data_IF_475269236930
#
_entry.id   IF_475269236930
#
_cell.length_a   1.000
_cell.length_b   1.000
_cell.length_c   1.000
_cell.angle_alpha   90.00
_cell.angle_beta   90.00
_cell.angle_gamma   90.00
#
_symmetry.space_group_name_H-M   'P 1'
#
loop_
_entity.id
_entity.type
_entity.pdbx_description
1 polymer ?
#
# COMPACT_ATOMS: atom_id res chain seq x y z
N UNK A 1 8.74 -11.11 -29.72
CA UNK A 1 10.24 -10.38 -29.28
C UNK A 1 10.53 -9.37 -28.38
N UNK A 2 10.66 -9.15 -27.51
CA UNK A 2 11.08 -7.86 -27.00
C UNK A 2 12.62 -7.98 -27.38
N UNK A 3 12.88 -6.81 -28.13
CA UNK A 3 14.49 -6.13 -28.63
C UNK A 3 15.24 -6.23 -27.25
N UNK A 4 15.98 -6.67 -27.03
CA UNK A 4 17.14 -6.67 -26.04
C UNK A 4 18.20 -5.53 -25.89
N UNK A 5 18.75 -4.58 -24.74
CA UNK A 5 19.67 -3.15 -25.11
C UNK A 5 20.66 -4.06 -25.37
N UNK A 6 21.40 -3.39 -26.25
CA UNK A 6 22.94 -4.17 -26.89
C UNK A 6 24.05 -3.34 -26.95
N UNK A 7 25.06 -3.68 -26.47
CA UNK A 7 26.39 -3.03 -26.06
C UNK A 7 26.70 -2.34 -27.13
N UNK A 8 26.77 -1.22 -27.44
CA UNK A 8 27.30 -0.27 -28.67
C UNK A 8 28.99 -0.92 -28.93
N UNK A 9 29.41 -0.55 -29.94
CA UNK A 9 31.12 -0.69 -30.11
C UNK A 9 31.73 0.49 -29.09
N UNK A 10 31.02 1.63 -28.60
CA UNK A 10 31.61 2.46 -27.86
C UNK A 10 31.42 2.10 -26.29
N UNK A 11 30.77 0.75 -25.83
CA UNK A 11 30.71 0.67 -24.88
C UNK A 11 29.77 1.09 -24.33
N UNK A 12 28.64 1.59 -24.68
CA UNK A 12 27.97 2.18 -24.07
C UNK A 12 26.66 1.75 -24.43
N UNK A 13 25.04 2.08 -23.73
CA UNK A 13 23.94 1.72 -24.00
C UNK A 13 22.91 2.31 -24.49
N UNK A 14 22.14 2.49 -25.43
CA UNK A 14 20.81 3.02 -25.96
C UNK A 14 19.86 2.35 -25.74
N UNK A 15 19.18 3.05 -24.54
CA UNK A 15 17.47 2.68 -24.36
C UNK A 15 16.74 3.72 -24.14
N UNK A 16 15.58 4.02 -24.73
CA UNK A 16 14.83 4.61 -24.81
C UNK A 16 15.37 6.10 -25.26
N UNK A 17 16.35 6.16 -26.19
CA UNK A 17 16.78 7.81 -26.47
C UNK A 17 17.91 8.21 -25.90
N UNK A 18 18.14 7.60 -24.37
CA UNK A 18 19.03 7.87 -23.97
C UNK A 18 20.49 6.74 -23.71
N UNK A 19 21.33 7.75 -23.40
CA UNK A 19 22.67 7.19 -23.45
C UNK A 19 23.05 6.53 -22.02
N UNK A 20 23.63 5.57 -21.74
CA UNK A 20 24.07 5.20 -20.72
C UNK A 20 24.99 4.36 -20.48
N UNK A 21 26.22 4.36 -19.22
CA UNK A 21 27.27 3.88 -19.38
C UNK A 21 27.26 2.56 -19.20
N UNK A 22 26.51 2.14 -18.27
CA UNK A 22 26.14 0.75 -17.59
C UNK A 22 24.64 0.42 -18.13
N UNK A 23 24.42 -0.78 -18.16
CA UNK A 23 22.99 -1.64 -18.63
C UNK A 23 22.41 -1.78 -16.86
N UNK A 24 23.28 -2.30 -16.15
CA UNK A 24 23.08 -2.38 -15.13
C UNK A 24 23.53 -2.18 -13.48
N UNK A 25 23.51 -1.60 -12.76
CA UNK A 25 23.96 -0.92 -11.34
C UNK A 25 23.54 -0.55 -10.47
N UNK A 26 23.96 0.18 -9.48
CA UNK A 26 23.31 0.37 -7.73
C UNK A 26 22.40 1.01 -8.07
N UNK A 27 21.14 1.18 -6.64
CA UNK A 27 20.03 2.84 -6.83
C UNK A 27 21.04 3.65 -7.23
N UNK A 28 21.87 4.15 -6.57
CA UNK A 28 22.90 5.44 -6.96
C UNK A 28 23.34 5.63 -8.12
N UNK A 29 24.01 4.81 -9.15
CA UNK A 29 23.98 4.74 -9.80
C UNK A 29 22.77 5.12 -11.51
N UNK A 30 21.90 4.53 -10.59
CA UNK A 30 20.73 4.31 -11.67
C UNK A 30 19.76 6.03 -11.69
N UNK A 31 19.69 6.73 -10.24
CA UNK A 31 19.51 7.80 -9.60
C UNK A 31 20.15 8.59 -10.29
N UNK A 32 21.85 8.19 -10.30
CA UNK A 32 22.53 9.51 -11.12
C UNK A 32 22.95 9.19 -13.13
N UNK A 33 21.83 8.65 -13.50
CA UNK A 33 22.00 8.68 -14.75
C UNK A 33 23.18 7.45 -15.41
N UNK A 34 23.99 7.17 -14.95
CA UNK A 34 24.96 5.80 -14.91
C UNK A 34 24.43 5.19 -15.72
N UNK A 35 23.50 4.43 -15.30
CA UNK A 35 23.08 3.03 -14.88
C UNK A 35 21.92 3.27 -15.67
N UNK A 36 20.99 2.07 -16.61
CA UNK A 36 19.53 2.50 -17.19
C UNK A 36 18.99 1.68 -15.77
N UNK A 37 19.41 0.30 -15.07
CA UNK A 37 18.37 -0.27 -14.32
C UNK A 37 18.94 -1.09 -13.40
N UNK A 38 18.94 -1.17 -11.84
CA UNK A 38 19.04 -2.03 -11.29
C UNK A 38 19.32 -3.62 -11.61
N UNK A 39 19.76 -4.64 -11.13
CA UNK A 39 19.96 -5.97 -11.65
C UNK A 39 18.09 -6.53 -10.91
N UNK A 40 17.65 -5.48 -10.31
CA UNK A 40 15.88 -6.36 -9.92
C UNK A 40 15.35 -5.31 -11.13
N UNK A 41 15.66 -4.48 -11.66
CA UNK A 41 14.80 -4.01 -13.09
C UNK A 41 14.32 -2.95 -12.89
N UNK A 42 14.62 -2.33 -11.39
CA UNK A 42 13.97 -0.77 -11.36
C UNK A 42 14.65 0.46 -12.29
N UNK A 43 14.26 1.19 -12.32
CA UNK A 43 14.63 2.45 -13.03
C UNK A 43 14.64 3.78 -12.58
N UNK A 44 15.18 4.83 -12.52
CA UNK A 44 14.98 6.13 -12.13
C UNK A 44 13.96 6.12 -11.38
N UNK A 45 12.58 6.13 -12.43
CA UNK A 45 11.37 6.38 -12.10
C UNK A 45 10.44 5.56 -10.60
N UNK A 46 11.06 4.39 -10.46
CA UNK A 46 10.85 3.46 -9.09
C UNK A 46 11.21 3.70 -8.29
N UNK A 47 12.34 4.52 -8.07
CA UNK A 47 13.35 4.57 -6.87
C UNK A 47 12.76 6.53 -6.46
N UNK A 48 12.90 6.35 -5.17
CA UNK A 48 12.85 7.63 -4.78
C UNK A 48 13.68 7.68 -3.17
N UNK A 49 13.71 8.88 -2.91
CA UNK A 49 14.79 9.29 -1.95
C UNK A 49 13.69 9.28 -0.12
N UNK A 50 14.07 8.49 0.90
CA UNK A 50 13.11 8.82 1.64
C UNK A 50 13.82 9.91 2.61
N UNK A 51 13.03 10.00 3.47
CA UNK A 51 13.37 11.30 4.24
C UNK A 51 15.04 10.93 5.09
N UNK A 52 15.49 10.07 5.42
CA UNK A 52 16.43 9.90 5.84
C UNK A 52 18.05 9.68 4.97
N UNK A 53 17.34 10.33 3.67
CA UNK A 53 18.56 10.45 2.61
C UNK A 53 18.61 8.80 1.64
N UNK A 54 18.21 7.49 2.25
CA UNK A 54 18.44 6.56 1.67
C UNK A 54 17.31 6.67 0.17
N UNK A 55 18.12 5.85 -0.92
CA UNK A 55 17.51 5.56 -2.00
C UNK A 55 16.44 3.90 -1.91
N UNK A 56 15.11 4.41 -2.04
CA UNK A 56 14.43 2.89 -1.44
C UNK A 56 13.46 2.96 -2.53
N UNK A 57 12.89 1.73 -2.71
CA UNK A 57 12.07 1.27 -4.42
C UNK A 57 10.35 2.37 -3.85
N UNK A 58 10.12 2.75 -4.67
CA UNK A 58 8.78 3.66 -4.79
C UNK A 58 7.46 2.43 -4.17
N UNK A 59 7.40 1.60 -4.50
CA UNK A 59 6.70 0.81 -4.48
C UNK A 59 6.65 0.05 -2.52
N UNK A 60 7.78 -0.28 -2.13
CA UNK A 60 7.46 -0.31 -1.04
C UNK A 60 7.69 0.30 -0.46
N UNK A 61 8.01 1.73 -0.03
CA UNK A 61 7.45 2.94 0.50
C UNK A 61 5.43 3.09 0.58
N UNK A 62 5.42 3.15 -0.70
CA UNK A 62 3.84 3.19 -0.51
C UNK A 62 3.15 2.56 -0.03
N UNK A 63 3.52 0.94 0.10
CA UNK A 63 2.95 -0.30 0.71
C UNK A 63 3.17 -0.09 1.81
N UNK A 64 3.91 0.24 2.48
CA UNK A 64 4.75 0.44 3.65
C UNK A 64 3.89 1.20 4.56
N UNK A 65 3.62 2.21 4.32
CA UNK A 65 3.18 3.39 4.63
C UNK A 65 1.46 3.21 4.56
N UNK A 66 0.84 2.65 3.74
CA UNK A 66 -0.66 1.90 3.45
C UNK A 66 -1.45 0.64 4.34
N UNK A 67 -0.13 -0.14 4.63
CA UNK A 67 -0.88 -1.26 5.09
C UNK A 67 -0.58 -1.57 6.63
N UNK A 68 -0.02 -0.38 7.18
CA UNK A 68 0.22 -0.41 8.35
C UNK A 68 0.41 -2.03 9.51
N UNK A 69 0.91 -2.22 8.78
CA UNK A 69 1.14 -3.65 9.17
C UNK A 69 1.00 -4.59 10.62
N UNK A 70 1.72 -3.42 11.34
CA UNK A 70 1.63 -3.72 12.78
C UNK A 70 0.53 -3.32 13.53
N UNK A 71 -0.17 -2.27 13.22
CA UNK A 71 -1.75 -1.40 13.75
C UNK A 71 -2.72 -2.84 13.43
N UNK A 72 -2.41 -2.82 11.85
CA UNK A 72 -3.36 -4.28 11.62
C UNK A 72 -3.43 -5.53 12.38
N UNK A 73 -2.15 -6.01 12.64
CA UNK A 73 -2.13 -6.79 13.66
C UNK A 73 -2.13 -6.52 15.22
N UNK A 74 -2.90 -5.63 15.56
CA UNK A 74 -3.06 -4.73 17.06
C UNK A 74 -2.08 -4.27 17.80
N UNK A 75 -0.71 -4.42 16.89
CA UNK A 75 0.44 -4.05 17.96
C UNK A 75 0.42 -2.04 17.36
N UNK A 76 0.23 -1.23 18.69
CA UNK A 76 0.10 -0.55 18.99
C UNK A 76 1.58 0.48 20.30
N UNK A 77 1.94 1.54 19.93
CA UNK A 77 3.10 2.33 21.25
C UNK A 77 1.71 3.21 21.70
N UNK A 78 2.33 3.12 22.91
CA UNK A 78 1.29 4.48 23.94
C UNK A 78 3.06 5.40 24.47
N UNK A 79 2.95 6.37 24.42
CA UNK A 79 3.46 7.32 24.93
C UNK A 79 3.89 7.25 26.39
N UNK A 80 5.15 7.27 26.71
CA UNK A 80 5.73 6.59 27.90
C UNK A 80 5.56 5.02 28.28
N UNK A 81 5.06 4.49 27.76
CA UNK A 81 5.16 2.82 27.90
C UNK A 81 6.13 2.25 26.99
N UNK A 82 7.50 1.38 27.43
CA UNK A 82 8.22 1.02 26.52
C UNK A 82 7.71 -0.54 25.74
N UNK A 83 7.91 -0.74 25.01
CA UNK A 83 7.50 -1.78 24.50
C UNK A 83 6.03 -1.74 23.66
N UNK A 84 5.85 -2.48 23.16
CA UNK A 84 4.26 -3.18 22.28
C UNK A 84 3.12 -3.36 22.90
N UNK A 85 2.16 -2.22 22.75
CA UNK A 85 0.76 -2.32 23.27
C UNK A 85 -0.22 -3.34 22.81
N UNK A 86 -0.89 -4.60 22.22
CA UNK A 86 -1.66 -5.63 22.37
C UNK A 86 -2.89 -4.30 21.96
N UNK A 87 -3.98 -4.17 20.99
CA UNK A 87 -5.04 -4.06 21.32
C UNK A 87 -5.54 -4.93 20.32
N UNK A 88 -7.11 -5.04 20.62
CA UNK A 88 -8.25 -5.82 19.54
C UNK A 88 -8.07 -5.10 18.06
N UNK A 89 -7.63 -5.40 17.38
CA UNK A 89 -8.03 -4.87 15.75
C UNK A 89 -9.49 -4.60 15.79
N UNK A 90 -9.96 -2.98 15.38
CA UNK A 90 -11.54 -2.74 14.78
C UNK A 90 -11.81 -3.78 13.73
N UNK A 91 -12.92 -4.44 14.40
CA UNK A 91 -13.92 -5.69 13.89
C UNK A 91 -14.45 -4.33 12.64
N UNK A 92 -14.02 -4.22 11.14
CA UNK A 92 -14.33 -3.01 10.76
C UNK A 92 -15.53 -4.50 10.04
N UNK A 93 -16.56 -4.27 10.02
CA UNK A 93 -18.16 -4.81 9.95
C UNK A 93 -18.81 -5.71 10.99
N UNK A 94 -18.84 -5.10 12.22
CA UNK A 94 -20.08 -5.12 13.21
C UNK A 94 -21.21 -4.82 12.42
N UNK A 95 -22.27 -5.75 12.35
CA UNK A 95 -23.59 -5.90 11.79
C UNK A 95 -24.36 -4.87 11.76
N UNK A 96 -25.21 -4.21 11.28
CA UNK A 96 -26.10 -3.17 11.22
C UNK A 96 -26.96 -3.97 11.86
N UNK A 97 -26.98 -3.80 13.79
CA UNK A 97 -28.33 -4.28 13.99
C UNK A 97 -29.50 -3.57 13.53
N UNK A 98 -30.03 -4.78 12.99
CA UNK A 98 -31.83 -4.25 12.33
C UNK A 98 -32.44 -3.84 13.50
N UNK A 99 -32.92 -2.62 13.91
CA UNK A 99 -33.67 -2.40 14.52
C UNK A 99 -35.26 -3.33 14.54
N UNK A 100 -35.40 -4.27 15.01
CA UNK A 100 -36.96 -4.93 14.92
C UNK A 100 -37.89 -4.31 15.72
N UNK A 101 -38.48 -3.05 14.30
CA UNK A 101 -39.49 -2.57 14.67
C UNK A 101 -41.03 -3.39 15.27
N UNK A 102 -41.70 -3.23 16.46
CA UNK A 102 -42.61 -4.18 16.95
C UNK A 102 -43.74 -3.22 16.58
N UNK A 103 -44.61 -4.08 15.40
CA UNK A 103 -45.69 -3.76 15.05
C UNK A 103 -46.64 -3.69 16.00
N UNK A 104 -47.55 -2.89 16.67
CA UNK A 104 -49.03 -2.79 17.73
C UNK A 104 -49.61 -3.55 16.56
N UNK A 105 -50.46 -4.10 17.43
CA UNK A 105 -51.67 -4.62 16.51
C UNK A 105 -52.72 -3.96 17.37
N UNK A 106 -53.50 -3.07 17.18
CA UNK A 106 -54.55 -2.68 17.73
C UNK A 106 -55.63 -3.84 17.35
N UNK A 107 -56.55 -4.27 18.58
CA UNK A 107 -57.43 -5.44 18.66
C UNK A 107 -58.82 -4.76 18.69
N UNK A 108 -59.58 -4.00 17.88
CA UNK A 108 -60.71 -3.25 18.20
C UNK A 108 -62.17 -4.52 18.48
N UNK A 109 -62.66 -4.72 19.32
CA UNK A 109 -63.69 -5.60 19.73
C UNK A 109 -64.70 -4.82 19.52
N UNK A 110 -65.42 -5.13 18.47
CA UNK A 110 -66.63 -5.12 18.09
C UNK A 110 -67.79 -5.56 19.08
N UNK A 111 -68.44 -5.08 19.43
CA UNK A 111 -69.68 -5.44 20.97
C UNK A 111 -70.83 -5.24 20.04
N UNK A 112 -71.34 -6.19 18.93
CA UNK A 112 -72.66 -6.47 18.08
C UNK A 112 -73.37 -6.63 19.13
N UNK A 113 -74.96 -6.03 19.60
CA UNK A 113 -75.99 -6.43 19.55
C UNK A 113 -76.29 -6.22 21.06
N UNK A 114 -77.69 -6.18 21.44
CA UNK A 114 -78.95 -6.04 21.18
C UNK A 114 -79.82 -4.69 21.42
N UNK A 115 -81.22 -4.60 21.03
CA UNK A 115 -82.53 -3.73 21.24
C UNK A 115 -82.93 -4.03 22.71
#
# INVERSE_FOLDING_TARGET
MTRRPERREDGTYLVKGKVYKELFGSREQVWNGTAYKTKYGMTVDDIIQNKHGRLVSAVKHKTASKEQRLKKYGFFTRKGKFGYVKKTPLKTGGLRQKNKTQKNVHFSLETETVA
#
